data_IF_496614059587
#
_entry.id   IF_496614059587
#
_cell.length_a   1.000
_cell.length_b   1.000
_cell.length_c   1.000
_cell.angle_alpha   90.00
_cell.angle_beta   90.00
_cell.angle_gamma   90.00
#
_symmetry.space_group_name_H-M   'P 1'
#
loop_
_entity.id
_entity.type
_entity.pdbx_description
1 polymer ?
#
# COMPACT_ATOMS: atom_id res chain seq x y z
N UNK A 1 -8.00 5.67 6.23
CA UNK A 1 -8.89 6.21 7.37
C UNK A 1 -8.30 7.10 8.21
N UNK A 2 -8.97 8.44 8.34
CA UNK A 2 -8.42 9.47 9.17
C UNK A 2 -8.83 9.58 10.75
N UNK A 3 -8.01 9.87 11.82
CA UNK A 3 -8.75 9.65 13.18
C UNK A 3 -8.95 10.64 13.37
N UNK A 4 -10.07 10.64 14.05
CA UNK A 4 -11.38 11.70 14.16
C UNK A 4 -11.78 11.58 15.65
N UNK A 5 -11.61 13.01 16.65
CA UNK A 5 -11.08 13.51 16.20
C UNK A 5 -9.78 14.12 15.79
N UNK A 6 -9.49 14.59 15.20
CA UNK A 6 -7.95 14.54 14.54
C UNK A 6 -6.87 15.57 15.51
N UNK A 7 -5.76 14.65 15.86
CA UNK A 7 -4.53 14.73 16.49
C UNK A 7 -4.00 15.72 15.81
N UNK A 8 -2.97 16.38 17.05
CA UNK A 8 -2.36 17.24 17.02
C UNK A 8 -1.56 17.35 16.14
N UNK A 9 -0.85 18.82 15.60
CA UNK A 9 0.17 17.83 14.07
C UNK A 9 1.15 17.54 14.77
N UNK A 10 1.45 18.43 15.94
CA UNK A 10 3.02 17.76 16.79
C UNK A 10 2.98 16.53 17.12
N UNK A 11 1.79 15.96 17.80
CA UNK A 11 1.70 14.50 18.15
C UNK A 11 1.74 13.44 16.67
N UNK A 12 1.64 13.74 15.66
CA UNK A 12 1.12 13.26 14.12
C UNK A 12 2.74 13.62 13.59
N UNK A 13 3.81 14.42 13.82
CA UNK A 13 5.20 14.47 13.50
C UNK A 13 5.60 14.08 14.42
N UNK A 14 5.27 13.77 15.68
CA UNK A 14 6.18 12.89 16.53
C UNK A 14 5.84 11.19 16.23
N UNK A 15 4.61 10.97 15.91
CA UNK A 15 4.66 9.48 15.28
C UNK A 15 5.45 8.98 13.73
N UNK A 16 5.28 9.90 13.35
CA UNK A 16 6.18 10.58 12.18
C UNK A 16 7.52 9.57 12.27
N UNK A 17 8.45 10.96 13.11
CA UNK A 17 9.79 10.95 13.48
C UNK A 17 10.11 9.52 14.17
N UNK A 18 9.07 9.31 15.25
CA UNK A 18 9.90 8.38 16.00
C UNK A 18 10.00 6.72 15.67
N UNK A 19 9.04 6.68 14.59
CA UNK A 19 9.09 5.39 13.40
C UNK A 19 10.12 4.96 13.30
N UNK A 20 10.61 3.51 13.34
CA UNK A 20 11.57 3.13 12.53
C UNK A 20 11.66 3.29 11.21
N UNK A 21 10.39 3.16 10.56
CA UNK A 21 9.81 2.86 8.97
C UNK A 21 8.30 3.68 8.49
N UNK A 22 8.10 4.80 8.47
CA UNK A 22 7.02 5.48 8.14
C UNK A 22 6.89 5.25 6.95
N UNK A 23 5.93 5.24 6.47
CA UNK A 23 4.84 5.86 5.24
C UNK A 23 5.00 7.52 4.95
N UNK A 24 5.04 8.23 4.00
CA UNK A 24 4.30 9.64 3.63
C UNK A 24 4.20 10.52 5.12
N UNK A 25 4.49 11.62 5.16
CA UNK A 25 4.21 12.31 6.15
C UNK A 25 3.18 13.23 6.14
N UNK A 26 1.97 12.21 6.33
CA UNK A 26 0.37 12.49 6.38
C UNK A 26 0.05 13.91 7.66
N UNK A 27 0.64 14.29 8.50
CA UNK A 27 1.08 15.11 9.31
C UNK A 27 0.55 16.51 8.81
N UNK A 28 1.43 16.76 7.31
CA UNK A 28 1.04 17.40 6.97
C UNK A 28 0.28 18.15 5.68
N UNK A 29 -0.83 17.18 5.77
CA UNK A 29 -2.24 16.91 5.06
C UNK A 29 -3.42 17.18 5.86
N UNK A 30 -3.10 17.62 7.47
CA UNK A 30 -3.62 18.16 8.39
C UNK A 30 -4.81 19.50 7.73
N UNK A 31 -3.87 20.62 7.41
CA UNK A 31 -4.95 21.84 7.20
C UNK A 31 -5.90 21.35 6.05
N UNK A 32 -5.68 20.40 4.79
CA UNK A 32 -6.65 20.07 3.90
C UNK A 32 -7.59 19.19 4.20
N UNK A 33 -7.23 18.20 5.05
CA UNK A 33 -7.73 17.50 6.08
C UNK A 33 -8.99 18.43 6.95
N UNK A 34 -9.32 19.19 7.69
CA UNK A 34 -9.59 20.28 8.12
C UNK A 34 -10.47 21.17 7.24
N UNK A 35 -9.83 21.56 5.99
CA UNK A 35 -10.74 21.72 5.00
C UNK A 35 -12.01 21.59 4.70
N UNK A 36 -11.51 20.10 4.20
CA UNK A 36 -12.95 19.39 3.34
C UNK A 36 -13.17 18.81 4.09
N UNK A 37 -12.95 18.29 5.58
CA UNK A 37 -13.91 17.45 6.42
C UNK A 37 -14.68 18.54 7.36
N UNK A 38 -14.00 20.07 7.53
CA UNK A 38 -15.07 20.72 8.20
C UNK A 38 -14.71 20.06 10.03
N UNK A 39 -14.25 19.26 10.12
CA UNK A 39 -14.22 18.55 11.67
C UNK A 39 -13.62 19.39 13.01
N UNK A 40 -14.90 19.07 13.72
CA UNK A 40 -15.04 20.40 14.80
C UNK A 40 -13.88 20.02 15.81
N UNK A 41 -12.58 20.12 15.50
CA UNK A 41 -11.70 19.60 16.85
C UNK A 41 -10.68 20.80 17.10
N UNK A 42 -10.37 20.80 18.28
CA UNK A 42 -9.16 21.59 18.68
C UNK A 42 -7.74 21.79 17.97
N UNK A 43 -7.42 20.86 16.61
CA UNK A 43 -6.49 20.72 16.18
C UNK A 43 -7.07 21.56 14.78
N UNK A 44 -8.07 21.52 14.42
CA UNK A 44 -8.78 22.45 13.30
C UNK A 44 -8.98 23.59 13.47
N UNK A 45 -9.61 23.40 14.58
CA UNK A 45 -10.26 25.06 14.89
C UNK A 45 -9.51 26.12 14.87
N UNK A 46 -7.67 25.30 15.48
CA UNK A 46 -6.82 26.47 15.97
C UNK A 46 -5.82 26.89 13.95
N UNK A 47 -6.54 25.86 12.98
CA UNK A 47 -5.90 26.21 12.15
C UNK A 47 -6.96 26.93 11.16
N UNK A 48 -7.88 26.99 11.50
CA UNK A 48 -8.94 28.07 10.92
C UNK A 48 -9.35 27.55 9.58
N UNK A 49 -9.41 26.10 9.08
CA UNK A 49 -9.92 25.86 7.71
C UNK A 49 -11.37 25.54 8.30
N UNK A 50 -11.94 25.35 6.90
CA UNK A 50 -13.36 25.32 7.03
C UNK A 50 -14.40 26.35 6.90
N UNK A 51 -13.92 27.41 7.31
CA UNK A 51 -14.76 28.21 7.22
C UNK A 51 -15.70 29.01 6.15
N UNK A 52 -15.47 28.25 5.03
CA UNK A 52 -16.34 28.97 3.77
C UNK A 52 -17.43 28.13 3.35
N UNK A 53 -18.11 28.71 2.58
CA UNK A 53 -19.68 28.21 2.01
C UNK A 53 -19.40 27.03 0.71
N UNK A 54 -19.56 25.87 1.96
CA UNK A 54 -19.92 24.87 0.98
C UNK A 54 -20.14 23.10 2.00
N UNK A 55 -20.25 22.19 1.37
CA UNK A 55 -20.38 21.24 2.54
C UNK A 55 -19.20 20.42 2.76
N UNK A 56 -19.19 20.26 3.96
CA UNK A 56 -17.97 19.06 4.18
C UNK A 56 -18.20 18.09 3.68
N UNK A 57 -16.71 17.52 2.88
CA UNK A 57 -16.32 16.27 2.38
C UNK A 57 -16.13 14.98 3.42
N UNK A 58 -17.18 14.76 3.96
CA UNK A 58 -16.89 13.40 4.70
C UNK A 58 -17.76 12.40 4.58
N UNK A 59 -17.41 11.18 4.83
CA UNK A 59 -18.52 9.98 4.89
C UNK A 59 -19.10 9.73 6.20
N UNK A 60 -19.84 10.27 6.81
CA UNK A 60 -20.81 9.78 7.66
C UNK A 60 -20.83 8.23 8.04
N UNK A 61 -20.52 8.11 8.93
CA UNK A 61 -20.95 6.53 9.62
C UNK A 61 -22.25 5.92 9.50
N UNK A 62 -22.63 5.42 8.29
CA UNK A 62 -24.08 4.73 8.50
C UNK A 62 -24.21 3.45 8.87
N UNK A 63 -25.36 2.85 8.39
CA UNK A 63 -25.95 1.44 9.08
C UNK A 63 -24.28 0.62 9.04
N UNK A 64 -23.62 0.79 7.98
CA UNK A 64 -22.89 -0.53 7.52
C UNK A 64 -21.04 0.12 8.14
N UNK A 65 -20.86 0.88 8.81
CA UNK A 65 -19.87 1.20 9.63
C UNK A 65 -19.53 0.18 10.81
N UNK A 66 -18.55 -0.12 10.98
CA UNK A 66 -17.77 -1.40 11.91
C UNK A 66 -19.11 -2.64 11.77
N UNK A 67 -19.70 -2.92 10.42
CA UNK A 67 -19.89 -4.03 10.31
C UNK A 67 -19.29 -4.62 9.11
N UNK A 68 -19.38 -6.27 9.37
CA UNK A 68 -18.74 -7.61 8.66
C UNK A 68 -19.82 -7.33 7.54
N UNK A 69 -18.93 -7.17 5.81
CA UNK A 69 -19.32 -7.15 4.89
C UNK A 69 -20.08 -8.41 4.37
N UNK A 70 -21.41 -8.15 3.55
CA UNK A 70 -21.52 -9.66 3.26
C UNK A 70 -21.42 -9.71 1.82
N UNK A 71 -20.69 -11.35 1.57
CA UNK A 71 -20.73 -11.61 0.04
C UNK A 71 -22.04 -11.60 -0.76
N UNK A 72 -22.58 -10.86 -1.72
CA UNK A 72 -23.95 -11.15 -2.02
C UNK A 72 -24.10 -12.26 -2.87
N UNK A 73 -25.23 -12.77 -3.33
CA UNK A 73 -25.42 -13.84 -3.63
C UNK A 73 -25.00 -13.54 -5.30
N UNK A 74 -24.34 -14.99 -6.18
CA UNK A 74 -23.77 -14.61 -6.81
C UNK A 74 -22.79 -13.76 -7.32
N UNK A 75 -22.41 -13.13 -6.41
CA UNK A 75 -21.15 -12.31 -6.11
C UNK A 75 -19.55 -13.57 -5.56
N UNK A 76 -18.54 -12.86 -5.95
CA UNK A 76 -17.15 -13.35 -5.32
C UNK A 76 -16.14 -12.04 -4.81
N UNK A 77 -15.55 -12.43 -4.30
CA UNK A 77 -14.52 -11.76 -3.80
C UNK A 77 -13.09 -12.32 -4.11
N UNK A 78 -12.17 -11.56 -5.04
CA UNK A 78 -10.87 -12.10 -5.24
C UNK A 78 -10.12 -10.76 -4.02
N UNK A 79 -9.12 -11.66 -3.45
CA UNK A 79 -8.37 -10.45 -2.34
C UNK A 79 -6.99 -10.90 -3.02
N UNK A 80 -6.01 -9.99 -3.49
CA UNK A 80 -4.64 -9.85 -3.31
C UNK A 80 -3.30 -9.38 -2.44
N UNK A 81 -2.53 -10.27 -1.69
CA UNK A 81 -1.79 -9.50 -0.66
C UNK A 81 -0.58 -10.15 -0.68
N UNK A 82 0.57 -9.64 -0.65
CA UNK A 82 1.92 -10.28 -0.56
C UNK A 82 2.52 -10.42 1.35
N UNK A 83 3.46 -10.97 1.85
CA UNK A 83 4.24 -11.38 3.02
C UNK A 83 4.91 -10.00 3.17
N UNK A 84 5.73 -9.29 1.91
CA UNK A 84 6.82 -8.25 2.18
C UNK A 84 5.83 -7.08 1.74
N UNK A 85 4.58 -7.15 1.82
CA UNK A 85 3.84 -5.64 1.94
C UNK A 85 4.14 -5.00 3.30
N UNK A 86 4.90 -3.84 3.58
CA UNK A 86 5.35 -3.22 4.48
C UNK A 86 3.69 -2.09 4.63
N UNK A 87 3.16 -1.54 3.82
CA UNK A 87 1.96 -0.87 3.61
C UNK A 87 1.08 -1.36 4.09
N UNK A 88 0.40 -2.54 3.51
CA UNK A 88 -0.69 -3.05 3.99
C UNK A 88 -0.01 -4.65 4.40
N UNK A 89 0.46 -4.25 5.69
CA UNK A 89 0.79 -5.88 6.04
C UNK A 89 -0.39 -7.04 5.52
N UNK A 90 0.00 -8.12 5.76
CA UNK A 90 -0.66 -9.43 4.98
C UNK A 90 -1.22 -9.94 5.72
N UNK A 91 -1.43 -10.11 7.39
CA UNK A 91 -2.31 -10.26 8.69
C UNK A 91 -3.47 -9.70 8.49
N UNK A 92 -3.65 -8.48 7.56
CA UNK A 92 -5.14 -7.66 8.02
C UNK A 92 -5.96 -8.15 6.56
N UNK A 93 -4.90 -8.40 5.33
CA UNK A 93 -5.32 -9.57 3.95
C UNK A 93 -6.39 -10.91 4.40
N UNK A 94 -5.81 -11.56 5.40
CA UNK A 94 -6.43 -12.80 6.08
C UNK A 94 -7.41 -12.40 7.30
N UNK A 95 -7.32 -10.93 8.11
CA UNK A 95 -8.15 -10.97 8.91
C UNK A 95 -9.32 -10.21 7.97
N UNK A 96 -9.52 -9.49 6.80
CA UNK A 96 -10.31 -9.11 5.64
C UNK A 96 -11.05 -9.83 5.22
N UNK A 97 -10.75 -10.68 4.48
CA UNK A 97 -10.82 -12.09 3.77
C UNK A 97 -11.44 -12.83 5.04
N UNK A 98 -11.38 -13.34 6.42
CA UNK A 98 -12.10 -13.81 7.34
C UNK A 98 -13.36 -13.47 7.85
N UNK A 99 -13.19 -11.62 7.70
CA UNK A 99 -14.19 -11.10 8.26
C UNK A 99 -15.32 -10.84 7.45
N UNK A 100 -15.26 -11.47 5.89
CA UNK A 100 -16.14 -11.37 5.13
C UNK A 100 -17.31 -12.43 5.10
N UNK A 101 -18.72 -12.79 5.16
CA UNK A 101 -19.68 -13.13 5.36
C UNK A 101 -19.90 -13.94 3.88
N UNK A 102 -19.48 -15.16 3.99
CA UNK A 102 -19.80 -15.73 2.56
C UNK A 102 -18.48 -16.90 2.10
N UNK A 103 -18.68 -17.61 1.41
CA UNK A 103 -17.50 -18.69 0.83
C UNK A 103 -16.94 -18.15 -0.17
N UNK A 104 -17.84 -17.70 -1.29
CA UNK A 104 -17.17 -17.27 -2.44
C UNK A 104 -16.65 -16.06 -2.58
N UNK A 105 -14.97 -16.61 -1.88
CA UNK A 105 -14.03 -15.57 -1.90
C UNK A 105 -12.79 -16.43 -1.86
N UNK A 106 -11.32 -15.81 -2.31
CA UNK A 106 -10.10 -16.78 -2.66
C UNK A 106 -9.14 -15.23 -1.90
N UNK A 107 -7.56 -15.83 -1.22
CA UNK A 107 -6.68 -15.11 -1.15
C UNK A 107 -5.52 -15.55 -1.73
N UNK A 108 -4.98 -14.81 -2.81
CA UNK A 108 -3.86 -14.79 -3.80
C UNK A 108 -3.18 -14.63 -2.61
N UNK A 109 -1.85 -15.26 -2.09
CA UNK A 109 -0.87 -14.82 -1.34
C UNK A 109 0.59 -14.97 -2.32
N UNK A 110 1.41 -13.64 -2.55
CA UNK A 110 2.49 -13.83 -3.11
C UNK A 110 3.78 -13.74 -1.85
N UNK A 111 4.71 -13.93 -1.78
CA UNK A 111 5.26 -14.07 -0.92
C UNK A 111 6.34 -12.73 -0.66
N UNK A 112 6.91 -12.52 -2.15
CA UNK A 112 8.02 -11.23 -2.06
C UNK A 112 7.61 -10.49 -2.83
N UNK A 113 6.49 -9.88 -3.10
CA UNK A 113 5.86 -8.56 -3.88
C UNK A 113 5.84 -7.52 -2.94
N UNK A 114 6.03 -6.27 -2.91
CA UNK A 114 5.97 -4.90 -2.38
C UNK A 114 4.28 -4.79 -2.51
N UNK A 115 4.06 -2.97 -2.16
CA UNK A 115 2.61 -2.76 -1.60
C UNK A 115 1.96 -2.69 -3.37
N UNK A 116 0.66 -3.32 -3.64
CA UNK A 116 -0.13 -3.03 -4.41
C UNK A 116 0.55 -4.02 -5.35
N UNK A 117 -0.30 -5.70 -4.74
CA UNK A 117 -0.31 -6.79 -5.82
C UNK A 117 -0.34 -6.53 -7.13
N UNK A 118 -1.39 -5.97 -7.32
CA UNK A 118 -1.40 -5.93 -9.04
C UNK A 118 -0.54 -5.50 -9.89
N UNK A 119 0.06 -4.45 -9.04
CA UNK A 119 1.17 -3.66 -9.81
C UNK A 119 2.54 -4.22 -9.69
N UNK A 120 3.31 -5.06 -8.51
CA UNK A 120 4.19 -5.20 -7.88
C UNK A 120 4.55 -6.88 -8.15
N UNK A 121 3.96 -7.29 -8.83
CA UNK A 121 4.23 -8.71 -9.24
C UNK A 121 5.02 -8.90 -10.40
N UNK A 122 6.64 -8.16 -10.89
CA UNK A 122 6.83 -8.62 -11.90
C UNK A 122 7.42 -10.32 -12.49
N UNK A 123 6.70 -10.56 -13.49
CA UNK A 123 7.15 -11.99 -13.61
C UNK A 123 8.97 -12.07 -14.20
N UNK A 124 9.38 -11.14 -14.33
CA UNK A 124 10.82 -10.93 -15.08
C UNK A 124 11.49 -10.09 -14.12
N UNK A 125 12.26 -10.84 -13.41
CA UNK A 125 13.16 -9.71 -12.20
C UNK A 125 13.47 -9.08 -12.80
N UNK A 126 14.14 -7.55 -12.12
CA UNK A 126 15.18 -6.43 -12.85
C UNK A 126 14.46 -5.58 -14.19
N UNK A 127 13.31 -6.15 -14.30
CA UNK A 127 12.32 -5.54 -15.60
C UNK A 127 10.99 -4.77 -14.43
N UNK A 128 10.98 -3.56 -14.97
CA UNK A 128 9.83 -3.00 -13.88
C UNK A 128 8.77 -3.24 -15.09
N UNK A 129 8.74 -2.80 -16.68
CA UNK A 129 7.76 -3.18 -17.34
C UNK A 129 7.50 -4.66 -17.99
N UNK A 130 8.00 -5.63 -17.46
CA UNK A 130 7.31 -7.21 -17.45
C UNK A 130 5.91 -7.21 -17.35
N UNK A 131 5.29 -8.21 -17.94
CA UNK A 131 3.85 -8.67 -17.20
C UNK A 131 4.00 -9.16 -15.70
N UNK A 132 3.12 -8.76 -14.90
CA UNK A 132 2.69 -8.64 -13.56
C UNK A 132 1.70 -9.90 -12.97
N UNK A 133 2.06 -11.05 -12.71
CA UNK A 133 0.67 -12.05 -11.93
C UNK A 133 -0.23 -11.46 -11.66
N UNK A 134 -0.32 -10.74 -11.13
CA UNK A 134 -1.20 -9.96 -10.21
C UNK A 134 -2.67 -9.26 -11.70
N UNK A 135 -1.88 -8.65 -12.51
CA UNK A 135 -2.98 -8.44 -13.19
C UNK A 135 -3.18 -9.24 -14.22
N UNK A 136 -2.50 -10.86 -14.43
CA UNK A 136 -3.07 -11.55 -15.30
C UNK A 136 -4.43 -12.51 -14.23
N UNK A 137 -3.89 -12.64 -13.20
CA UNK A 137 -4.72 -13.33 -12.13
C UNK A 137 -5.92 -12.39 -12.73
N UNK A 138 -6.03 -10.95 -12.06
CA UNK A 138 -7.22 -10.24 -12.06
C UNK A 138 -8.22 -9.98 -13.64
N UNK A 139 -7.04 -10.49 -14.81
CA UNK A 139 -7.53 -10.38 -15.99
C UNK A 139 -8.39 -12.02 -16.11
N UNK A 140 -7.89 -12.97 -15.52
CA UNK A 140 -8.58 -14.20 -15.73
C UNK A 140 -9.88 -14.14 -14.68
N UNK A 141 -10.19 -13.52 -13.53
CA UNK A 141 -11.12 -12.86 -12.88
C UNK A 141 -12.06 -12.58 -13.53
N UNK A 142 -11.88 -11.64 -14.52
CA UNK A 142 -12.84 -11.08 -15.12
C UNK A 142 -13.48 -11.79 -16.64
N UNK A 143 -12.25 -12.31 -17.10
CA UNK A 143 -12.95 -13.21 -18.10
C UNK A 143 -13.20 -14.33 -17.92
N UNK A 144 -13.36 -15.07 -16.57
CA UNK A 144 -13.92 -16.09 -16.08
C UNK A 144 -15.32 -15.75 -15.45
N UNK A 145 -16.24 -14.23 -15.82
CA UNK A 145 -16.77 -13.69 -14.79
C UNK A 145 -16.87 -13.73 -13.25
N UNK A 146 -16.12 -13.46 -12.55
CA UNK A 146 -15.98 -13.84 -11.51
C UNK A 146 -16.03 -14.98 -10.68
N UNK A 147 -15.79 -16.09 -11.42
CA UNK A 147 -15.97 -17.67 -10.93
C UNK A 147 -14.52 -17.80 -10.65
N UNK A 148 -14.29 -17.89 -8.88
CA UNK A 148 -13.15 -18.12 -8.68
C UNK A 148 -11.68 -19.64 -8.70
N UNK A 149 -13.62 -20.67 -9.50
CA UNK A 149 -12.80 -22.15 -9.20
C UNK A 149 -11.88 -22.78 -10.89
N UNK A 150 -12.40 -21.16 -11.63
CA UNK A 150 -11.50 -21.02 -13.13
C UNK A 150 -10.23 -20.44 -13.06
N UNK A 151 -10.07 -19.89 -11.76
CA UNK A 151 -9.30 -18.76 -11.58
C UNK A 151 -7.60 -19.38 -12.67
N UNK A 152 -6.48 -18.87 -13.78
CA UNK A 152 -5.69 -19.25 -14.29
C UNK A 152 -4.78 -18.27 -12.89
N UNK A 153 -4.07 -18.92 -12.04
CA UNK A 153 -2.82 -18.68 -10.89
C UNK A 153 -1.42 -18.90 -11.28
N UNK A 154 -1.61 -19.96 -12.49
CA UNK A 154 -0.36 -20.52 -12.84
C UNK A 154 1.11 -19.78 -13.22
N UNK A 155 0.59 -17.99 -13.03
CA UNK A 155 1.94 -17.47 -13.07
C UNK A 155 2.57 -17.18 -11.32
N UNK A 156 2.04 -17.67 -10.47
CA UNK A 156 2.23 -17.48 -9.03
C UNK A 156 3.63 -18.72 -8.76
N UNK A 157 3.35 -19.66 -9.39
CA UNK A 157 4.57 -20.75 -9.06
C UNK A 157 5.58 -20.36 -10.28
N UNK A 158 5.65 -19.30 -11.16
CA UNK A 158 6.65 -18.60 -11.87
C UNK A 158 7.82 -17.62 -11.62
N UNK A 159 6.53 -17.07 -10.01
CA UNK A 159 7.24 -15.38 -9.77
C UNK A 159 8.99 -15.81 -9.28
N UNK A 160 9.48 -14.97 -9.52
CA UNK A 160 10.97 -14.94 -9.22
C UNK A 160 11.14 -14.85 -8.01
N UNK A 161 12.36 -15.96 -7.55
CA UNK A 161 12.67 -15.97 -5.96
C UNK A 161 13.12 -14.74 -5.56
N UNK A 162 13.14 -14.47 -4.28
CA UNK A 162 13.67 -13.45 -3.73
C UNK A 162 15.38 -13.05 -3.62
N UNK A 163 15.76 -11.97 -4.28
CA UNK A 163 16.62 -11.63 -4.18
C UNK A 163 17.42 -10.45 -4.18
N UNK A 164 18.46 -10.49 -2.81
CA UNK A 164 18.54 -9.34 -1.99
C UNK A 164 19.86 -8.15 -3.00
N UNK A 165 20.38 -9.23 -3.69
CA UNK A 165 21.50 -8.42 -4.22
C UNK A 165 20.75 -7.42 -5.18
N UNK A 166 21.73 -5.86 -4.20
CA UNK A 166 20.88 -4.18 -5.26
C UNK A 166 21.68 -4.65 -6.17
N UNK A 167 21.68 -4.03 -7.39
CA UNK A 167 22.17 -3.80 -8.84
C UNK A 167 23.79 -2.90 -8.52
N UNK A 168 24.91 -2.67 -8.89
CA UNK A 168 25.85 -1.83 -8.40
C UNK A 168 25.24 -0.01 -8.76
N UNK A 169 24.40 -0.25 -9.83
CA UNK A 169 23.92 1.24 -9.98
C UNK A 169 23.09 1.82 -9.04
N UNK A 170 22.23 1.25 -8.61
CA UNK A 170 21.46 1.11 -7.58
C UNK A 170 22.02 1.69 -6.56
N UNK A 171 23.67 0.94 -5.79
CA UNK A 171 24.01 1.07 -4.94
C UNK A 171 24.57 2.27 -5.07
N UNK A 172 25.63 2.92 -6.06
CA UNK A 172 25.84 3.62 -6.09
C UNK A 172 25.52 4.89 -6.08
N UNK A 173 23.94 5.52 -6.80
CA UNK A 173 23.64 6.24 -6.73
C UNK A 173 22.39 6.47 -5.96
N UNK A 174 22.21 5.68 -5.03
CA UNK A 174 21.27 5.93 -4.18
C UNK A 174 21.93 5.64 -2.43
N UNK A 175 22.98 4.59 -2.26
CA UNK A 175 23.82 4.35 -0.76
C UNK A 175 24.69 4.90 -0.85
N UNK A 176 25.82 5.11 -2.31
CA UNK A 176 26.91 5.82 -2.46
C UNK A 176 27.93 4.83 -1.64
N UNK A 177 27.99 3.05 -1.88
CA UNK A 177 28.31 2.33 -1.22
C UNK A 177 29.38 1.37 -1.76
N UNK A 178 29.88 0.43 -1.94
CA UNK A 178 29.98 -0.81 -2.48
C UNK A 178 29.68 -1.97 -1.82
N UNK A 179 28.77 -2.28 -0.87
CA UNK A 179 27.96 -2.90 -0.19
C UNK A 179 26.80 -2.82 0.30
N UNK A 180 26.07 -3.39 0.05
CA UNK A 180 24.21 -2.80 0.59
C UNK A 180 24.37 -3.24 1.39
N UNK A 181 25.09 -3.87 2.45
CA UNK A 181 24.47 -4.09 3.93
C UNK A 181 25.24 -3.76 5.02
N UNK A 182 26.68 -3.53 4.56
CA UNK A 182 27.60 -3.40 5.74
C UNK A 182 28.86 -2.60 4.97
N UNK A 183 28.27 -1.67 4.25
CA UNK A 183 29.17 -1.11 3.57
C UNK A 183 29.24 0.63 4.21
N UNK A 184 30.27 1.03 4.17
CA UNK A 184 30.04 2.96 4.02
C UNK A 184 30.29 3.48 3.43
N UNK A 185 29.41 4.84 3.31
CA UNK A 185 29.40 6.20 2.92
C UNK A 185 30.31 6.63 1.93
N UNK A 186 30.62 6.62 1.19
CA UNK A 186 31.78 7.15 0.27
C UNK A 186 31.28 8.57 -1.16
N UNK A 187 31.58 9.38 -0.71
CA UNK A 187 30.95 10.64 -1.80
C UNK A 187 31.30 10.48 -2.93
N UNK A 188 32.76 9.87 -3.16
CA UNK A 188 33.43 9.66 -4.47
C UNK A 188 32.87 8.40 -5.31
N UNK A 189 32.38 7.56 -4.86
CA UNK A 189 31.33 6.70 -5.93
C UNK A 189 30.09 7.20 -6.64
N UNK A 190 29.78 8.71 -5.89
CA UNK A 190 28.69 9.43 -6.48
C UNK A 190 28.91 10.34 -7.23
N UNK A 191 30.07 10.45 -6.95
CA UNK A 191 31.05 11.69 -8.19
C UNK A 191 31.12 11.20 -9.29
N UNK A 192 31.47 10.05 -9.24
CA UNK A 192 31.68 8.99 -10.83
C UNK A 192 30.93 8.00 -11.88
N UNK A 193 29.65 8.91 -10.85
CA UNK A 193 28.45 8.16 -11.65
C UNK A 193 27.80 9.55 -12.24
N UNK A 194 27.67 10.37 -12.02
CA UNK A 194 27.38 11.50 -12.63
C UNK A 194 28.20 12.06 -13.43
N UNK A 195 29.57 11.72 -13.82
CA UNK A 195 30.02 12.34 -14.59
C UNK A 195 30.19 11.64 -16.31
N UNK A 196 29.49 10.42 -16.05
CA UNK A 196 28.98 9.22 -17.23
C UNK A 196 28.12 9.14 -17.62
#
# INVERSE_FOLDING_TARGET
>A
MWETPTPSITKLKKRFTDAVISDWGIYATAPSYCAFSKEASPTCDRLGFGNYDANAIVYNRDEFWNKRATIPKGASVLLMSSKLDTQTPHKYAEYLIKSLKGHNKELITFDYATHGAVVATQLISEDPYSETCGMKILASYVKSKARLEILDKSCVDKMPDFNLTIPTDYLSSYMSTKDSYDGVFDQNISAQYYEQ
#
